data_IF_214461870479
#
_entry.id   IF_214461870479
#
_cell.length_a   1.000
_cell.length_b   1.000
_cell.length_c   1.000
_cell.angle_alpha   90.00
_cell.angle_beta   90.00
_cell.angle_gamma   90.00
#
_symmetry.space_group_name_H-M   'P 1'
#
loop_
_entity.id
_entity.type
_entity.pdbx_description
1 polymer ?
#
# COMPACT_ATOMS: atom_id res chain seq x y z
N UNK A 1 -8.94 -44.29 39.33
CA UNK A 1 -8.14 -43.41 38.17
C UNK A 1 -9.52 -42.95 36.96
N UNK A 2 -9.47 -41.91 36.96
CA UNK A 2 -10.36 -41.52 35.68
C UNK A 2 -9.52 -40.22 35.13
N UNK A 3 -9.12 -40.53 33.49
CA UNK A 3 -7.92 -39.61 32.97
C UNK A 3 -9.07 -38.19 32.36
N UNK A 4 -8.84 -36.94 32.92
CA UNK A 4 -9.68 -36.11 32.33
C UNK A 4 -9.58 -35.84 30.97
N UNK A 5 -10.70 -35.69 30.49
CA UNK A 5 -10.97 -35.61 28.86
C UNK A 5 -10.61 -34.53 28.41
N UNK A 6 -10.11 -34.08 27.53
CA UNK A 6 -9.34 -33.32 26.50
C UNK A 6 -10.20 -32.55 26.19
N UNK A 7 -10.34 -31.55 26.89
CA UNK A 7 -11.48 -30.01 26.55
C UNK A 7 -10.32 -29.90 25.22
N UNK A 8 -11.22 -30.17 23.95
CA UNK A 8 -11.70 -29.79 22.64
C UNK A 8 -11.21 -28.16 22.36
N UNK A 9 -10.27 -28.14 21.43
CA UNK A 9 -10.58 -26.19 21.00
C UNK A 9 -11.65 -25.55 21.01
N UNK A 10 -11.94 -24.89 22.30
CA UNK A 10 -12.59 -24.11 22.15
C UNK A 10 -13.07 -22.99 20.83
N UNK A 11 -13.66 -23.44 19.21
CA UNK A 11 -13.60 -22.70 18.22
C UNK A 11 -14.25 -21.75 19.03
N UNK A 12 -13.90 -19.92 19.85
CA UNK A 12 -14.74 -18.99 19.84
C UNK A 12 -15.00 -18.37 18.49
N UNK A 13 -16.00 -18.58 18.21
CA UNK A 13 -16.72 -17.67 17.40
C UNK A 13 -17.28 -15.91 18.26
N UNK A 14 -16.19 -14.74 18.36
CA UNK A 14 -16.50 -13.77 18.61
C UNK A 14 -17.61 -13.36 17.66
N UNK A 15 -18.98 -13.37 17.82
CA UNK A 15 -19.71 -12.47 17.33
C UNK A 15 -20.43 -10.80 17.44
N UNK A 16 -18.69 -10.71 17.20
CA UNK A 16 -18.73 -8.99 16.98
C UNK A 16 -17.67 -8.39 16.07
N UNK A 17 -16.79 -9.17 15.34
CA UNK A 17 -16.48 -8.33 14.17
C UNK A 17 -17.02 -7.52 13.42
N UNK A 18 -17.80 -6.72 13.73
CA UNK A 18 -18.15 -5.01 13.60
C UNK A 18 -16.67 -4.79 12.12
N UNK A 19 -16.89 -4.88 11.10
CA UNK A 19 -15.90 -4.75 10.11
C UNK A 19 -16.24 -3.40 9.77
N UNK A 20 -15.70 -2.98 10.78
CA UNK A 20 -15.36 -1.08 10.58
C UNK A 20 -14.20 -0.88 8.64
N UNK A 21 -15.02 -0.67 8.02
CA UNK A 21 -13.69 0.24 6.89
C UNK A 21 -13.32 1.13 7.16
N UNK A 22 -12.69 1.00 7.79
CA UNK A 22 -11.36 1.73 8.25
C UNK A 22 -10.93 2.50 6.87
N UNK A 23 -11.67 3.73 6.16
CA UNK A 23 -11.19 4.53 4.97
C UNK A 23 -10.13 5.32 5.49
N UNK A 24 -8.94 4.76 5.47
CA UNK A 24 -7.20 5.99 5.78
C UNK A 24 -7.75 6.43 4.24
N UNK A 25 -8.28 7.24 3.70
CA UNK A 25 -7.63 7.88 2.62
C UNK A 25 -6.25 8.36 2.79
N UNK A 26 -5.59 7.16 2.11
CA UNK A 26 -3.65 8.27 1.82
C UNK A 26 -4.01 9.05 1.29
N UNK A 27 -3.84 10.23 1.82
CA UNK A 27 -3.96 11.81 0.91
C UNK A 27 -3.06 11.65 -0.01
N UNK A 28 -3.41 12.80 -1.13
CA UNK A 28 -2.50 12.70 -2.43
C UNK A 28 -1.37 13.06 -1.86
N UNK A 29 -1.10 14.49 -0.85
CA UNK A 29 -0.50 14.92 -0.38
C UNK A 29 1.15 14.27 0.00
N UNK A 30 0.25 12.75 0.50
CA UNK A 30 1.48 11.71 1.09
C UNK A 30 1.57 10.93 0.26
N UNK A 31 0.84 10.32 -1.12
CA UNK A 31 1.42 10.08 -2.22
C UNK A 31 2.27 10.60 -2.90
N UNK A 32 2.03 11.88 -3.06
CA UNK A 32 3.23 12.96 -3.46
C UNK A 32 4.42 12.90 -3.01
N UNK A 33 4.63 12.20 -1.67
CA UNK A 33 5.86 13.31 -1.00
C UNK A 33 6.35 11.59 -1.03
N UNK A 34 5.70 10.84 -0.97
CA UNK A 34 6.81 9.00 -1.08
C UNK A 34 7.04 8.92 -2.50
N UNK A 35 6.72 10.05 -3.21
CA UNK A 35 6.69 9.60 -4.93
C UNK A 35 8.16 10.49 -5.43
N UNK A 36 7.76 11.69 -4.76
CA UNK A 36 8.73 13.07 -5.09
C UNK A 36 9.95 13.03 -4.27
N UNK A 37 10.34 11.90 -3.76
CA UNK A 37 11.37 11.14 -2.66
C UNK A 37 11.80 12.25 -1.34
N UNK A 38 10.58 13.20 -0.93
CA UNK A 38 10.57 14.09 0.26
C UNK A 38 10.54 13.21 1.63
N UNK A 39 9.97 12.11 1.57
CA UNK A 39 9.94 10.95 2.61
C UNK A 39 11.36 10.47 3.18
N UNK A 40 11.93 10.68 3.70
CA UNK A 40 13.24 10.01 4.33
C UNK A 40 12.46 8.47 4.70
N UNK A 41 12.92 7.51 4.25
CA UNK A 41 13.20 5.72 4.25
C UNK A 41 13.11 5.59 5.40
N UNK A 42 11.84 5.09 6.42
CA UNK A 42 11.62 4.34 7.80
C UNK A 42 12.81 3.82 8.37
N UNK A 43 13.42 3.75 9.72
CA UNK A 43 14.39 2.82 10.10
C UNK A 43 13.85 1.32 10.07
N UNK A 44 12.58 1.10 10.25
CA UNK A 44 11.70 0.35 11.20
C UNK A 44 11.22 -0.64 10.46
N UNK A 45 11.07 -0.35 9.03
CA UNK A 45 10.39 -1.26 8.04
C UNK A 45 11.34 -2.12 7.76
N UNK A 46 10.37 -3.52 7.07
CA UNK A 46 11.27 -4.61 7.15
C UNK A 46 11.77 -4.45 6.19
N UNK A 47 12.94 -4.95 5.55
CA UNK A 47 14.18 -4.98 4.33
C UNK A 47 13.19 -6.07 3.60
N UNK A 48 12.38 -6.45 3.16
CA UNK A 48 11.92 -7.41 1.79
C UNK A 48 11.79 -6.43 0.87
N UNK A 49 12.62 -7.05 -0.55
CA UNK A 49 12.68 -7.04 -1.34
C UNK A 49 11.09 -6.35 -2.23
N UNK A 50 10.51 -6.96 -1.68
CA UNK A 50 8.91 -6.89 -2.29
C UNK A 50 7.93 -5.72 -2.07
N UNK A 51 8.87 -5.43 -1.21
CA UNK A 51 8.25 -3.43 -0.78
C UNK A 51 8.80 -2.53 -1.51
N UNK A 52 10.53 -3.09 -2.30
CA UNK A 52 10.93 -1.94 -2.66
C UNK A 52 10.05 -2.35 -4.27
N UNK A 53 9.85 -3.48 -4.55
CA UNK A 53 9.00 -3.86 -6.25
C UNK A 53 7.98 -2.60 -5.84
N UNK A 54 7.25 -2.75 -5.05
CA UNK A 54 6.01 -2.28 -4.84
C UNK A 54 6.35 -0.76 -4.70
N UNK A 55 7.00 -0.15 -4.12
CA UNK A 55 7.62 1.11 -4.54
C UNK A 55 7.93 1.61 -5.88
N UNK A 56 8.53 0.30 -6.38
CA UNK A 56 8.92 1.11 -7.78
C UNK A 56 8.49 0.91 -8.75
N UNK A 57 7.51 -0.18 -8.91
CA UNK A 57 6.12 0.44 -9.95
C UNK A 57 4.99 1.51 -9.72
N UNK A 58 4.92 1.51 -8.45
CA UNK A 58 4.24 3.05 -8.04
C UNK A 58 4.73 3.95 -8.72
N UNK A 59 6.59 4.18 -8.94
CA UNK A 59 7.28 5.13 -9.31
C UNK A 59 7.35 5.48 -11.18
N UNK A 60 7.21 3.98 -10.98
CA UNK A 60 7.43 3.92 -13.08
C UNK A 60 5.94 4.64 -13.64
N UNK A 61 4.42 4.25 -13.08
CA UNK A 61 3.66 4.89 -13.51
C UNK A 61 3.56 6.54 -13.25
N UNK A 62 4.51 7.30 -12.73
CA UNK A 62 4.38 9.01 -12.58
C UNK A 62 5.35 9.57 -14.14
N UNK A 63 6.10 8.44 -14.10
CA UNK A 63 7.05 8.69 -15.26
C UNK A 63 6.79 8.27 -16.66
N UNK A 64 6.06 7.82 -16.95
CA UNK A 64 5.27 7.41 -18.25
C UNK A 64 4.20 8.02 -18.57
N UNK A 65 2.96 8.65 -17.41
CA UNK A 65 2.06 9.43 -17.25
C UNK A 65 3.03 11.05 -17.85
N UNK A 66 3.53 11.91 -17.04
CA UNK A 66 4.54 12.70 -17.64
C UNK A 66 5.53 12.19 -18.82
N UNK A 67 5.97 11.91 -19.62
CA UNK A 67 6.42 11.18 -20.43
C UNK A 67 5.04 11.26 -22.01
N UNK A 68 3.93 10.93 -21.39
CA UNK A 68 2.53 11.10 -22.53
C UNK A 68 1.91 12.42 -22.10
N UNK A 69 2.05 13.15 -21.29
CA UNK A 69 1.78 14.75 -20.49
C UNK A 69 2.56 15.49 -21.52
N UNK A 70 4.35 15.15 -22.11
CA UNK A 70 5.47 15.54 -23.01
C UNK A 70 4.54 15.66 -24.04
N UNK A 71 4.46 14.46 -24.93
CA UNK A 71 4.08 14.04 -26.13
C UNK A 71 2.51 14.51 -26.72
N UNK A 72 1.57 14.86 -25.91
CA UNK A 72 0.39 15.48 -25.71
C UNK A 72 0.74 16.54 -26.09
N UNK A 73 1.87 17.50 -25.13
CA UNK A 73 1.79 18.85 -24.86
C UNK A 73 2.36 19.43 -26.52
N UNK A 74 3.32 18.66 -26.77
CA UNK A 74 4.34 18.72 -28.24
C UNK A 74 3.41 18.79 -29.45
N UNK A 75 2.25 17.54 -29.67
CA UNK A 75 0.95 17.40 -30.32
C UNK A 75 0.23 18.54 -30.83
N UNK A 76 -0.17 18.85 -29.36
CA UNK A 76 -1.03 20.74 -29.26
C UNK A 76 -0.05 21.47 -29.28
N UNK A 77 0.90 22.17 -28.85
CA UNK A 77 1.63 23.11 -29.74
C UNK A 77 2.43 22.79 -31.47
N UNK A 78 2.19 21.92 -31.90
CA UNK A 78 2.37 21.82 -32.85
C UNK A 78 1.85 21.51 -33.69
N UNK A 79 0.85 22.28 -33.55
CA UNK A 79 -0.47 22.27 -34.68
C UNK A 79 -0.20 22.55 -35.98
#
# INVERSE_FOLDING_TARGET
MRRPFRKGAAFSIDESSNFTIQFNGMGVFRQLGEYLFLRKKDPARPKSAWIGYMHGINRLSIFIFLLCLIILAIKLIRK
#
